data_IF_438685111904
#
_entry.id   IF_438685111904
#
_cell.length_a   1.000
_cell.length_b   1.000
_cell.length_c   1.000
_cell.angle_alpha   90.00
_cell.angle_beta   90.00
_cell.angle_gamma   90.00
#
_symmetry.space_group_name_H-M   'P 1'
#
loop_
_entity.id
_entity.type
_entity.pdbx_description
1 polymer ?
#
# COMPACT_ATOMS: atom_id res chain seq x y z
N UNK A 1 -0.39 10.83 18.53
CA UNK A 1 -0.08 9.99 19.97
C UNK A 1 1.42 9.71 19.62
N UNK A 2 1.54 9.19 20.64
CA UNK A 2 3.53 8.78 20.73
C UNK A 2 3.70 7.46 20.46
N UNK A 3 4.69 7.07 20.16
CA UNK A 3 4.71 5.47 20.56
C UNK A 3 4.80 4.52 22.39
N UNK A 4 4.33 3.64 22.25
CA UNK A 4 4.55 3.37 23.31
C UNK A 4 4.89 1.81 23.95
N UNK A 5 6.16 1.34 23.68
CA UNK A 5 6.88 0.76 23.83
C UNK A 5 6.19 -0.72 25.41
N UNK A 6 5.61 -1.75 24.78
CA UNK A 6 5.25 -2.58 26.07
C UNK A 6 6.20 -4.28 25.84
N UNK A 7 7.12 -3.90 26.31
CA UNK A 7 8.41 -5.07 26.57
C UNK A 7 8.01 -5.46 27.67
N UNK A 8 8.55 -6.95 28.81
CA UNK A 8 9.12 -7.64 29.37
C UNK A 8 9.98 -7.47 29.60
N UNK A 9 11.14 -7.37 28.43
CA UNK A 9 12.40 -7.15 28.06
C UNK A 9 12.99 -5.92 28.09
N UNK A 10 14.59 -5.64 28.88
CA UNK A 10 15.01 -4.80 28.87
C UNK A 10 16.66 -4.70 27.92
N UNK A 11 16.90 -3.52 27.47
CA UNK A 11 18.27 -3.76 26.18
C UNK A 11 19.49 -4.21 26.95
N UNK A 12 19.71 -5.68 26.50
CA UNK A 12 21.04 -6.12 27.05
C UNK A 12 22.48 -6.06 26.05
N UNK A 13 23.51 -6.48 26.66
CA UNK A 13 24.56 -6.85 25.86
C UNK A 13 25.15 -5.44 24.72
N UNK A 14 24.80 -5.52 23.49
CA UNK A 14 25.39 -4.30 22.71
C UNK A 14 23.97 -3.30 22.27
N UNK A 15 22.90 -3.98 22.89
CA UNK A 15 21.69 -3.37 22.23
C UNK A 15 21.91 -1.89 23.11
N UNK A 16 21.70 -1.64 23.92
CA UNK A 16 21.55 -0.40 24.76
C UNK A 16 22.72 0.73 23.51
N UNK A 17 23.87 0.34 23.44
CA UNK A 17 24.81 1.45 22.83
C UNK A 17 24.23 1.25 21.20
N UNK A 18 23.94 0.17 21.14
CA UNK A 18 23.27 0.53 19.22
C UNK A 18 22.35 1.19 19.18
N UNK A 19 21.30 1.37 19.93
CA UNK A 19 20.07 1.94 20.20
C UNK A 19 20.66 3.58 20.10
N UNK A 20 21.37 3.89 21.31
CA UNK A 20 21.91 5.60 21.50
C UNK A 20 22.54 5.94 19.82
N UNK A 21 23.62 4.81 19.49
CA UNK A 21 23.80 5.30 18.19
C UNK A 21 23.12 5.62 16.93
N UNK A 22 22.00 4.75 16.88
CA UNK A 22 21.23 4.64 15.71
C UNK A 22 19.96 6.37 16.06
N UNK A 23 19.87 6.57 17.42
CA UNK A 23 18.73 7.82 17.85
C UNK A 23 19.50 8.57 17.50
N UNK A 24 20.72 8.50 18.02
CA UNK A 24 21.49 9.78 18.00
C UNK A 24 21.50 10.34 16.17
N UNK A 25 22.12 9.89 15.35
CA UNK A 25 22.43 9.46 13.57
C UNK A 25 20.95 9.95 13.24
N UNK A 26 19.80 9.67 13.72
CA UNK A 26 18.74 9.78 13.29
C UNK A 26 18.09 11.42 13.59
N UNK A 27 18.69 11.81 14.70
CA UNK A 27 18.66 13.53 15.16
C UNK A 27 19.38 14.09 14.68
N UNK A 28 20.24 13.90 14.44
CA UNK A 28 21.73 14.18 13.79
C UNK A 28 21.52 14.51 12.18
N UNK A 29 20.41 13.64 11.51
CA UNK A 29 19.91 14.21 10.43
C UNK A 29 21.01 13.08 9.39
N UNK A 30 21.46 12.06 9.61
CA UNK A 30 21.79 11.51 9.33
C UNK A 30 20.98 10.55 8.15
N UNK A 31 21.56 10.70 6.79
CA UNK A 31 20.34 9.89 5.58
C UNK A 31 20.53 8.62 5.33
N UNK A 32 21.28 8.03 6.02
CA UNK A 32 21.31 6.07 5.90
C UNK A 32 22.24 5.77 7.66
N UNK A 33 22.15 4.78 8.22
CA UNK A 33 23.00 4.14 8.61
C UNK A 33 22.61 2.60 9.01
N UNK A 34 23.52 1.92 8.99
CA UNK A 34 24.26 0.41 8.99
C UNK A 34 24.09 -0.06 10.54
N UNK A 35 22.85 -1.02 10.74
CA UNK A 35 23.05 -1.72 11.71
C UNK A 35 23.40 -3.46 11.62
N UNK A 36 24.57 -3.70 11.88
CA UNK A 36 25.29 -4.80 12.08
C UNK A 36 24.85 -5.62 12.89
N UNK A 37 24.07 -6.81 12.82
CA UNK A 37 23.53 -7.12 14.00
C UNK A 37 23.34 -8.41 13.28
N UNK A 38 24.44 -9.28 14.64
CA UNK A 38 23.85 -11.45 14.34
C UNK A 38 22.21 -11.97 14.15
N UNK A 39 22.28 -13.15 14.09
CA UNK A 39 21.05 -14.07 14.05
C UNK A 39 21.16 -13.85 15.63
N UNK A 40 19.81 -13.47 16.30
CA UNK A 40 19.99 -13.70 17.14
C UNK A 40 20.03 -12.87 18.26
N UNK A 41 20.63 -11.86 18.02
CA UNK A 41 20.89 -10.65 18.60
C UNK A 41 20.13 -10.00 19.14
N UNK A 42 18.67 -10.34 18.82
CA UNK A 42 17.64 -9.28 18.90
C UNK A 42 17.38 -8.06 18.34
N UNK A 43 17.49 -8.13 17.33
CA UNK A 43 17.70 -6.82 15.99
C UNK A 43 16.19 -5.76 16.08
N UNK A 44 14.84 -7.05 15.77
CA UNK A 44 13.50 -6.45 16.14
C UNK A 44 13.60 -5.66 17.29
N UNK A 45 14.16 -5.79 18.49
CA UNK A 45 13.78 -5.40 19.81
C UNK A 45 14.20 -4.00 19.89
N UNK A 46 15.75 -4.10 19.08
CA UNK A 46 16.55 -2.71 19.11
C UNK A 46 15.72 -1.82 18.30
N UNK A 47 15.24 -2.20 16.81
CA UNK A 47 14.60 -1.09 16.41
C UNK A 47 13.23 -0.89 16.98
N UNK A 48 12.67 -1.80 17.64
CA UNK A 48 11.30 -0.86 18.48
C UNK A 48 11.82 0.20 19.44
N UNK A 49 13.00 0.11 19.95
CA UNK A 49 13.22 0.80 21.16
C UNK A 49 13.44 2.25 20.04
N UNK A 50 13.96 1.77 19.04
CA UNK A 50 14.94 3.20 18.35
C UNK A 50 13.50 4.16 17.83
N UNK A 51 12.40 3.03 17.24
CA UNK A 51 11.27 3.77 16.90
C UNK A 51 10.19 4.47 17.85
N UNK A 52 10.30 4.07 19.50
CA UNK A 52 9.63 4.63 20.15
C UNK A 52 10.64 6.03 21.02
N UNK A 53 11.81 5.75 20.90
CA UNK A 53 12.17 7.03 20.95
C UNK A 53 12.72 7.98 20.04
N UNK A 54 12.55 7.99 18.43
CA UNK A 54 12.39 8.94 17.09
C UNK A 54 11.14 9.05 17.38
N UNK A 55 9.79 8.46 17.20
CA UNK A 55 8.71 9.20 17.47
C UNK A 55 7.97 9.23 16.40
N UNK A 56 8.66 8.73 14.83
CA UNK A 56 7.94 9.06 13.78
C UNK A 56 7.58 7.69 13.05
N UNK A 57 6.63 8.16 12.17
CA UNK A 57 5.75 7.07 11.21
C UNK A 57 6.99 6.54 10.60
N UNK A 58 7.44 4.96 10.94
CA UNK A 58 8.02 4.04 10.02
C UNK A 58 7.72 2.93 9.05
N UNK A 59 8.60 2.92 8.07
CA UNK A 59 8.03 2.15 6.80
C UNK A 59 9.43 0.52 7.48
N UNK A 60 8.94 -0.22 7.43
CA UNK A 60 9.62 -1.58 7.84
C UNK A 60 9.35 -2.61 6.74
N UNK A 61 10.30 -2.72 5.78
CA UNK A 61 10.70 -3.24 4.73
C UNK A 61 11.38 -4.64 4.91
N UNK A 62 11.01 -5.76 4.48
CA UNK A 62 11.04 -7.42 4.87
C UNK A 62 11.36 -7.89 2.57
N UNK A 63 12.14 -8.63 2.87
CA UNK A 63 12.26 -9.29 1.16
C UNK A 63 11.13 -10.43 0.98
N UNK A 64 10.22 -10.50 1.68
CA UNK A 64 9.76 -11.82 1.65
C UNK A 64 7.96 -11.47 2.57
N UNK A 65 7.06 -12.23 2.45
CA UNK A 65 5.58 -12.37 3.09
C UNK A 65 6.00 -12.69 4.60
N UNK A 66 6.34 -13.63 4.47
CA UNK A 66 6.72 -14.70 5.85
C UNK A 66 7.32 -13.95 7.04
N UNK A 67 8.94 -13.55 6.58
CA UNK A 67 9.36 -12.45 7.36
C UNK A 67 8.76 -11.46 7.76
N UNK A 68 8.17 -11.11 6.74
CA UNK A 68 6.92 -9.78 6.92
C UNK A 68 6.17 -10.04 7.89
N UNK A 69 5.41 -11.15 8.06
CA UNK A 69 4.19 -11.43 8.85
C UNK A 69 4.86 -11.50 10.31
N UNK A 70 6.11 -12.63 10.22
CA UNK A 70 6.70 -12.74 11.69
C UNK A 70 7.20 -11.35 12.18
N UNK A 71 7.82 -10.43 11.33
CA UNK A 71 7.85 -8.91 11.84
C UNK A 71 6.68 -8.24 12.41
N UNK A 72 5.36 -7.99 11.15
CA UNK A 72 4.28 -8.08 12.18
C UNK A 72 3.62 -8.09 13.49
N UNK A 73 3.73 -9.35 13.39
CA UNK A 73 3.56 -10.09 14.49
C UNK A 73 4.34 -9.25 15.79
N UNK A 74 5.35 -9.36 15.54
CA UNK A 74 6.77 -9.24 16.77
C UNK A 74 6.07 -7.44 17.25
N UNK A 75 6.22 -6.74 16.61
CA UNK A 75 5.69 -5.17 16.55
C UNK A 75 4.45 -5.19 16.90
N UNK A 76 3.29 -5.36 16.54
CA UNK A 76 2.10 -6.06 17.29
C UNK A 76 1.92 -5.90 18.79
N UNK A 77 2.99 -7.07 18.99
CA UNK A 77 2.93 -7.20 20.49
C UNK A 77 3.90 -6.04 21.93
N UNK A 78 4.74 -5.45 20.55
CA UNK A 78 6.02 -4.46 21.66
C UNK A 78 4.76 -3.20 21.17
N UNK A 79 4.01 -3.15 20.29
CA UNK A 79 3.06 -1.50 20.30
C UNK A 79 1.71 -1.59 20.49
N UNK A 80 1.08 -2.14 21.46
CA UNK A 80 -0.57 -3.28 21.43
C UNK A 80 -1.33 -1.68 21.34
N UNK A 81 -1.11 -0.92 21.20
CA UNK A 81 -1.79 0.49 21.29
C UNK A 81 -1.17 1.60 20.47
N UNK A 82 -0.91 1.43 19.64
CA UNK A 82 -0.44 2.05 18.29
C UNK A 82 -1.00 1.61 17.29
N UNK A 83 -0.83 2.11 15.94
CA UNK A 83 -0.82 1.57 14.51
C UNK A 83 -0.15 0.56 14.48
N UNK A 84 -0.19 -0.60 14.29
CA UNK A 84 1.08 -1.36 13.68
C UNK A 84 0.06 -2.39 12.64
N UNK A 85 0.60 -1.62 11.43
CA UNK A 85 -0.46 -1.81 9.57
C UNK A 85 0.75 -2.93 9.29
N UNK A 86 -0.03 -4.27 8.46
CA UNK A 86 0.52 -4.95 7.70
C UNK A 86 0.38 -4.45 6.37
N UNK A 87 1.16 -4.70 5.51
CA UNK A 87 0.95 -4.07 3.59
C UNK A 87 2.06 -5.10 2.91
N UNK A 88 1.46 -5.79 2.17
CA UNK A 88 2.30 -7.37 1.39
C UNK A 88 1.37 -7.31 0.00
N UNK A 89 1.68 -8.38 -1.10
CA UNK A 89 1.02 -8.34 -2.09
C UNK A 89 -0.29 -9.07 -1.88
N UNK A 90 -1.44 -8.63 -1.99
CA UNK A 90 -2.30 -9.27 -1.95
C UNK A 90 -2.99 -10.42 -2.66
N UNK A 91 -2.37 -11.03 -3.56
CA UNK A 91 -2.30 -12.68 -4.02
C UNK A 91 -2.23 -13.47 -3.37
N UNK A 92 -3.08 -14.56 -3.32
CA UNK A 92 -2.65 -15.76 -3.06
C UNK A 92 -1.53 -16.48 -4.40
N UNK A 93 -2.95 -16.28 -5.44
CA UNK A 93 -1.83 -16.63 -6.39
C UNK A 93 -2.10 -15.76 -7.68
N UNK A 94 -0.59 -15.48 -8.45
CA UNK A 94 -0.68 -14.54 -9.47
C UNK A 94 0.16 -14.69 -10.42
N UNK A 95 -0.69 -15.04 -11.92
CA UNK A 95 0.34 -15.59 -13.01
C UNK A 95 0.27 -14.38 -13.86
N UNK A 96 1.26 -13.42 -14.11
CA UNK A 96 1.00 -11.95 -14.84
C UNK A 96 0.82 -12.39 -16.30
N UNK A 97 0.19 -10.62 -16.87
CA UNK A 97 -0.17 -11.20 -18.47
C UNK A 97 1.25 -10.97 -18.97
N UNK A 98 1.60 -11.80 -20.02
CA UNK A 98 2.77 -11.79 -20.84
C UNK A 98 2.35 -12.47 -21.96
N UNK A 99 3.35 -11.93 -23.15
CA UNK A 99 3.69 -12.53 -24.46
C UNK A 99 4.82 -12.97 -25.16
N UNK A 100 4.89 -14.12 -25.47
CA UNK A 100 6.19 -14.64 -25.82
C UNK A 100 6.57 -14.76 -27.04
N UNK A 101 6.94 -14.11 -28.16
CA UNK A 101 7.38 -13.82 -29.51
C UNK A 101 8.11 -14.94 -30.22
N UNK A 102 8.93 -15.72 -29.18
CA UNK A 102 9.61 -16.97 -29.84
C UNK A 102 8.92 -18.09 -29.83
N UNK A 103 7.27 -18.05 -29.38
CA UNK A 103 6.68 -19.29 -29.20
C UNK A 103 4.97 -18.87 -29.87
N UNK A 104 4.71 -17.61 -29.97
CA UNK A 104 3.60 -17.20 -30.42
C UNK A 104 2.95 -17.32 -29.24
N UNK A 105 3.00 -17.24 -27.83
CA UNK A 105 2.33 -17.36 -27.19
C UNK A 105 1.66 -16.48 -25.88
N UNK A 106 0.24 -16.47 -26.54
CA UNK A 106 -0.06 -15.32 -24.97
C UNK A 106 -0.74 -16.07 -23.74
N UNK A 107 -0.25 -15.40 -22.64
CA UNK A 107 -0.71 -15.79 -20.92
C UNK A 107 -1.49 -15.06 -20.70
N UNK A 108 -2.80 -15.38 -20.29
CA UNK A 108 -2.99 -14.42 -20.15
C UNK A 108 -3.37 -14.35 -18.20
N UNK A 109 -3.72 -12.64 -17.67
CA UNK A 109 -3.26 -12.64 -16.44
C UNK A 109 -4.72 -13.85 -15.75
N UNK A 110 -3.80 -14.44 -14.56
CA UNK A 110 -4.75 -15.12 -13.65
C UNK A 110 -4.42 -14.47 -12.21
N UNK A 111 -5.29 -14.65 -11.37
CA UNK A 111 -5.11 -14.05 -10.22
C UNK A 111 -6.11 -14.48 -8.99
N UNK A 112 -5.88 -14.67 -7.80
CA UNK A 112 -6.74 -14.74 -6.77
C UNK A 112 -6.36 -13.96 -5.54
N UNK A 113 -7.33 -13.38 -5.43
CA UNK A 113 -7.40 -12.18 -4.29
C UNK A 113 -7.22 -12.69 -2.77
N UNK A 114 -6.55 -12.36 -1.59
CA UNK A 114 -6.83 -12.76 -0.82
C UNK A 114 -7.56 -11.67 0.49
N UNK A 115 -8.86 -11.64 0.59
CA UNK A 115 -9.92 -10.52 1.38
C UNK A 115 -9.11 -9.83 2.52
N UNK A 116 -8.59 -11.03 3.42
CA UNK A 116 -8.09 -10.63 4.39
C UNK A 116 -6.63 -9.12 4.67
N UNK A 117 -5.79 -9.99 3.75
CA UNK A 117 -4.47 -8.99 3.20
C UNK A 117 -5.37 -7.92 2.20
N UNK A 118 -6.18 -7.72 1.80
CA UNK A 118 -6.64 -6.49 1.20
C UNK A 118 -6.86 -5.76 2.21
N UNK A 119 -8.02 -6.33 2.82
CA UNK A 119 -8.52 -5.27 4.37
C UNK A 119 -7.29 -4.59 5.03
N UNK A 120 -6.11 -5.57 5.38
CA UNK A 120 -4.91 -5.22 5.69
C UNK A 120 -4.13 -3.80 4.92
N UNK A 121 -4.58 -3.94 4.19
CA UNK A 121 -3.76 -2.70 2.37
C UNK A 121 -4.99 -1.60 3.25
N UNK A 122 -5.72 -1.61 2.73
CA UNK A 122 -6.77 -0.17 3.49
C UNK A 122 -6.95 0.31 4.84
N UNK A 123 -6.31 -1.13 5.83
CA UNK A 123 -6.18 -0.66 6.97
C UNK A 123 -4.70 0.28 6.83
N UNK A 124 -3.79 -0.26 6.30
CA UNK A 124 -2.41 0.57 6.24
C UNK A 124 -2.68 1.99 5.35
N UNK A 125 -3.72 1.96 4.59
CA UNK A 125 -3.65 3.35 3.76
C UNK A 125 -4.60 4.72 4.80
N UNK A 126 -6.16 3.57 5.43
CA UNK A 126 -6.37 4.04 6.21
C UNK A 126 -5.65 5.10 7.48
N UNK A 127 -4.91 4.29 7.95
CA UNK A 127 -3.93 4.96 8.98
C UNK A 127 -3.26 6.17 8.57
N UNK A 128 -2.19 5.58 7.77
CA UNK A 128 -1.39 6.70 7.20
C UNK A 128 -1.93 8.00 6.96
N UNK A 129 -3.33 8.06 6.66
CA UNK A 129 -3.90 9.37 6.12
C UNK A 129 -5.31 9.89 6.86
N UNK A 130 -5.24 9.53 8.48
CA UNK A 130 -5.95 9.65 9.41
C UNK A 130 -5.23 10.51 10.24
N UNK A 131 -4.07 11.15 10.13
CA UNK A 131 -3.11 11.80 10.40
C UNK A 131 -2.51 11.55 12.22
N UNK A 132 -2.24 10.55 12.10
CA UNK A 132 -1.95 9.56 13.25
C UNK A 132 0.23 9.55 13.16
N UNK A 133 0.60 10.12 13.99
CA UNK A 133 2.01 9.56 13.79
C UNK A 133 2.68 8.94 14.30
N UNK A 134 1.85 7.81 15.04
CA UNK A 134 2.16 6.07 15.74
C UNK A 134 2.09 5.16 15.17
N UNK A 135 2.26 5.51 13.65
CA UNK A 135 2.00 4.40 12.75
C UNK A 135 2.84 3.47 12.34
N UNK A 136 3.51 2.38 12.35
CA UNK A 136 4.38 1.32 11.93
C UNK A 136 3.72 1.01 10.52
N UNK A 137 4.20 0.67 9.86
CA UNK A 137 3.82 -0.20 8.55
C UNK A 137 4.84 -1.63 8.22
N UNK A 138 4.68 -2.72 8.47
CA UNK A 138 5.63 -3.93 8.12
C UNK A 138 5.18 -4.06 6.83
N UNK A 139 6.21 -4.25 5.26
CA UNK A 139 5.57 -4.59 4.21
C UNK A 139 6.82 -5.37 3.21
N UNK A 140 6.35 -6.12 2.35
CA UNK A 140 7.74 -6.60 1.28
C UNK A 140 7.63 -5.38 0.28
N UNK A 141 8.37 -5.83 -0.52
CA UNK A 141 8.68 -5.30 -1.56
C UNK A 141 7.37 -4.53 -2.76
N UNK A 142 6.25 -5.18 -1.88
CA UNK A 142 4.85 -4.82 -3.13
C UNK A 142 4.50 -3.61 -2.88
N UNK A 143 5.55 -2.68 -1.69
CA UNK A 143 5.41 -1.13 -0.99
C UNK A 143 5.27 -0.14 -2.48
N UNK A 144 6.46 -0.69 -3.21
CA UNK A 144 7.12 -0.24 -4.17
C UNK A 144 5.94 -0.25 -6.16
N UNK A 145 4.89 -0.90 -5.44
CA UNK A 145 4.05 -1.23 -6.58
C UNK A 145 2.97 0.09 -7.05
N UNK A 146 2.57 -0.09 -7.87
CA UNK A 146 1.38 1.50 -8.27
C UNK A 146 0.36 1.09 -7.20
N UNK A 147 -0.01 2.18 -6.53
CA UNK A 147 -1.72 2.46 -5.58
C UNK A 147 -2.24 3.46 -6.44
N UNK A 148 -3.58 3.03 -5.90
CA UNK A 148 -4.24 4.49 -6.00
C UNK A 148 -3.60 6.11 -5.43
N UNK A 149 -4.05 7.36 -6.55
CA UNK A 149 -3.63 8.53 -5.48
C UNK A 149 -3.95 8.74 -3.80
N UNK A 150 -3.18 9.26 -3.95
CA UNK A 150 -3.57 9.29 -2.02
C UNK A 150 -4.86 10.96 -2.06
N UNK A 151 -4.20 11.72 -2.71
CA UNK A 151 -4.85 13.00 -2.94
C UNK A 151 -6.30 12.43 -3.32
N UNK A 152 -6.51 11.82 -4.13
CA UNK A 152 -7.91 11.13 -4.21
C UNK A 152 -8.78 10.07 -3.55
N UNK A 153 -7.87 9.31 -2.95
CA UNK A 153 -8.53 8.59 -1.24
C UNK A 153 -8.76 8.98 -0.37
N UNK A 154 -7.94 10.50 -0.30
CA UNK A 154 -8.38 11.37 1.39
C UNK A 154 -9.43 12.62 0.65
N UNK A 155 -9.41 12.89 -0.56
CA UNK A 155 -11.00 13.53 -1.04
C UNK A 155 -12.39 12.79 -0.30
N UNK A 156 -12.19 11.50 -0.59
CA UNK A 156 -13.58 10.70 -0.70
C UNK A 156 -13.42 9.93 0.84
N UNK A 157 -12.55 10.91 2.02
CA UNK A 157 -13.17 10.37 3.39
C UNK A 157 -14.33 11.32 3.66
N UNK A 158 -14.74 10.27 4.13
CA UNK A 158 -16.36 10.90 4.54
C UNK A 158 -16.17 11.53 6.04
N UNK A 159 -16.22 12.28 6.16
CA UNK A 159 -16.62 12.77 7.75
C UNK A 159 -17.90 13.52 8.23
N UNK A 160 -18.32 12.62 9.51
CA UNK A 160 -19.63 12.42 10.12
C UNK A 160 -19.21 13.18 11.45
N UNK A 161 -19.95 14.27 12.21
CA UNK A 161 -20.76 15.08 12.88
C UNK A 161 -21.73 14.42 13.65
N UNK A 162 -22.27 14.64 14.80
CA UNK A 162 -23.40 14.45 15.52
C UNK A 162 -23.80 16.51 15.35
N UNK A 163 -25.19 16.13 14.75
CA UNK A 163 -25.75 17.50 14.76
C UNK A 163 -25.69 17.97 13.53
N UNK A 164 -24.78 17.19 12.61
CA UNK A 164 -24.28 17.48 11.57
C UNK A 164 -25.84 17.64 10.34
N UNK A 165 -26.10 18.80 9.50
CA UNK A 165 -27.29 19.09 8.55
C UNK A 165 -27.02 17.88 7.54
N UNK A 166 -27.17 16.80 7.14
CA UNK A 166 -27.15 16.10 6.01
C UNK A 166 -28.72 15.10 5.63
N UNK A 167 -28.74 15.39 4.64
CA UNK A 167 -29.88 14.46 4.57
C UNK A 167 -29.22 13.22 4.07
N UNK A 168 -30.07 12.30 4.75
CA UNK A 168 -30.24 10.31 5.16
C UNK A 168 -29.48 10.27 2.83
N UNK A 169 -30.39 10.76 2.24
CA UNK A 169 -29.79 10.84 0.81
C UNK A 169 -28.43 11.03 0.68
N UNK A 170 -28.33 12.00 0.82
CA UNK A 170 -27.00 12.71 0.58
C UNK A 170 -25.72 12.00 1.19
N UNK A 171 -25.89 11.57 2.28
CA UNK A 171 -25.02 10.43 2.93
C UNK A 171 -24.84 9.04 2.37
N UNK A 172 -25.97 8.58 2.01
CA UNK A 172 -25.79 7.35 0.91
C UNK A 172 -25.20 7.72 -0.54
N UNK A 173 -24.85 8.53 -1.27
CA UNK A 173 -24.61 8.90 -2.06
C UNK A 173 -22.93 9.46 -1.88
N UNK A 174 -22.62 10.08 -0.97
CA UNK A 174 -21.06 9.85 -0.14
C UNK A 174 -20.75 8.32 -0.28
N UNK A 175 -21.49 7.42 0.56
CA UNK A 175 -21.27 6.33 0.56
C UNK A 175 -20.32 5.46 -0.57
N UNK A 176 -21.51 5.74 -1.64
CA UNK A 176 -21.26 5.30 -2.88
C UNK A 176 -20.17 5.63 -3.75
N UNK A 177 -19.89 6.58 -3.29
CA UNK A 177 -18.75 7.72 -4.20
C UNK A 177 -17.65 7.12 -3.37
N UNK A 178 -17.64 6.60 -1.62
CA UNK A 178 -16.65 6.24 -1.42
C UNK A 178 -16.45 4.66 -1.63
N UNK A 179 -17.14 4.13 -2.83
CA UNK A 179 -16.85 3.00 -3.18
C UNK A 179 -17.62 1.78 -2.18
N UNK A 180 -18.50 1.99 -1.36
CA UNK A 180 -19.39 1.52 -0.56
C UNK A 180 -20.47 0.68 -1.47
N UNK A 181 -20.98 -0.33 -1.06
CA UNK A 181 -22.33 -0.87 -1.94
C UNK A 181 -23.51 -1.32 -0.40
N UNK A 182 -24.65 -1.12 -0.94
CA UNK A 182 -25.78 -1.42 -0.60
C UNK A 182 -26.29 -2.67 -0.49
N UNK A 183 -26.35 -3.64 1.07
CA UNK A 183 -26.73 -4.72 1.04
C UNK A 183 -27.30 -5.16 1.99
N UNK A 184 -28.67 -4.99 1.71
CA UNK A 184 -29.58 -5.23 2.85
C UNK A 184 -30.21 -6.63 3.76
N UNK A 185 -29.89 -7.96 3.20
CA UNK A 185 -29.56 -8.93 3.26
C UNK A 185 -28.69 -9.48 3.76
N UNK A 186 -27.39 -9.36 3.65
CA UNK A 186 -25.96 -9.97 4.52
C UNK A 186 -24.76 -9.25 4.23
N UNK A 187 -24.82 -8.13 4.86
CA UNK A 187 -23.86 -6.75 4.59
C UNK A 187 -22.27 -7.38 5.28
N UNK A 188 -21.42 -7.32 4.52
CA UNK A 188 -20.15 -7.80 4.49
C UNK A 188 -19.58 -6.44 4.91
N UNK A 189 -18.21 -6.48 5.01
CA UNK A 189 -17.15 -5.61 4.89
C UNK A 189 -16.92 -4.95 3.71
N UNK A 190 -17.10 -3.39 3.42
CA UNK A 190 -17.40 -2.28 2.24
C UNK A 190 -18.95 -2.18 1.71
N UNK A 191 -19.49 -2.70 2.59
CA UNK A 191 -21.42 -2.69 2.49
C UNK A 191 -22.16 -2.08 3.39
N UNK A 192 -23.18 -1.37 3.08
CA UNK A 192 -23.91 -0.66 4.16
C UNK A 192 -25.04 -1.09 3.93
N UNK A 193 -25.81 -0.94 4.93
CA UNK A 193 -27.91 -1.47 4.77
C UNK A 193 -28.29 0.00 5.69
N UNK A 194 -29.87 -0.33 5.02
CA UNK A 194 -30.42 1.00 5.35
C UNK A 194 -32.05 0.53 6.47
N UNK A 195 -32.13 0.64 7.34
CA UNK A 195 -33.28 0.57 8.17
C UNK A 195 -34.05 1.52 8.92
N UNK A 196 -35.15 2.07 8.17
CA UNK A 196 -35.73 3.34 8.89
C UNK A 196 -34.72 4.47 8.40
N UNK A 197 -34.58 5.15 10.07
CA UNK A 197 -33.60 6.51 9.63
C UNK A 197 -32.21 6.01 10.59
N UNK A 198 -31.69 4.54 10.50
CA UNK A 198 -30.08 4.38 10.49
C UNK A 198 -30.05 4.22 9.23
N UNK A 199 -28.25 4.00 9.20
CA UNK A 199 -27.73 3.52 8.47
C UNK A 199 -26.45 2.91 8.42
N UNK A 200 -26.36 1.17 8.76
CA UNK A 200 -25.13 0.85 9.12
C UNK A 200 -23.91 0.73 8.44
N UNK A 201 -22.64 1.08 8.53
CA UNK A 201 -21.51 1.26 7.52
C UNK A 201 -21.02 -0.01 7.82
N UNK A 202 -20.64 -1.08 7.38
CA UNK A 202 -19.56 -2.15 7.46
C UNK A 202 -17.97 -1.57 7.07
N UNK A 203 -17.32 -1.22 7.89
CA UNK A 203 -16.07 -1.14 7.37
C UNK A 203 -15.63 -1.94 6.53
N UNK A 204 -14.61 -1.12 5.49
CA UNK A 204 -13.90 -2.31 5.01
C UNK A 204 -12.67 -2.47 5.40
N UNK A 205 -11.35 -1.93 6.08
CA UNK A 205 -10.32 -1.67 6.72
C UNK A 205 -10.77 -2.58 8.02
N UNK A 206 -11.77 -2.25 9.12
CA UNK A 206 -11.76 -2.91 10.23
C UNK A 206 -12.87 -3.76 10.77
N UNK A 207 -13.04 -4.63 11.61
CA UNK A 207 -14.04 -5.25 12.19
C UNK A 207 -15.08 -4.61 12.66
N UNK A 208 -15.28 -3.46 12.19
CA UNK A 208 -16.44 -2.35 12.88
C UNK A 208 -17.74 -2.22 12.18
N UNK A 209 -18.98 -2.13 12.61
CA UNK A 209 -19.87 -1.25 11.87
C UNK A 209 -20.19 0.02 12.39
N UNK A 210 -20.23 0.83 11.63
CA UNK A 210 -20.71 2.25 12.00
C UNK A 210 -21.92 2.61 11.78
N UNK A 211 -23.11 2.69 13.25
CA UNK A 211 -24.22 3.10 12.92
C UNK A 211 -24.55 4.52 12.84
N UNK A 212 -24.93 4.94 12.16
CA UNK A 212 -25.72 6.14 11.97
C UNK A 212 -26.68 6.91 11.77
N UNK A 213 -27.85 7.19 12.87
CA UNK A 213 -29.02 7.58 13.17
C UNK A 213 -29.64 9.11 12.80
N UNK A 214 -30.49 9.07 11.69
CA UNK A 214 -30.84 10.39 11.71
C UNK A 214 -32.25 10.92 11.86
N UNK A 215 -32.06 12.01 12.39
CA UNK A 215 -33.13 12.55 12.80
C UNK A 215 -33.83 13.56 11.44
N UNK A 216 -34.72 13.16 10.56
CA UNK A 216 -34.77 14.25 9.41
C UNK A 216 -33.89 14.35 8.59
N UNK A 217 -33.51 15.46 8.27
CA UNK A 217 -32.08 15.63 7.68
C UNK A 217 -30.82 16.29 8.87
N UNK A 218 -30.85 15.61 9.83
CA UNK A 218 -29.77 16.11 10.78
C UNK A 218 -29.24 14.59 11.39
N UNK A 219 -27.82 14.25 11.66
CA UNK A 219 -27.15 13.07 12.17
C UNK A 219 -27.28 13.41 13.63
N UNK A 220 -28.44 12.16 14.59
CA UNK A 220 -28.86 12.54 15.85
C UNK A 220 -27.68 11.65 16.62
N UNK A 221 -27.17 10.80 16.26
CA UNK A 221 -26.39 9.71 16.98
C UNK A 221 -25.17 8.56 15.93
N UNK A 222 -24.05 8.94 16.74
CA UNK A 222 -23.05 7.89 15.44
C UNK A 222 -22.65 6.88 16.85
N UNK A 223 -22.40 5.43 16.65
CA UNK A 223 -22.22 4.77 17.57
C UNK A 223 -21.45 3.62 16.79
N UNK A 224 -20.37 2.90 17.05
CA UNK A 224 -19.67 1.64 16.84
C UNK A 224 -19.91 0.54 17.41
N UNK A 225 -20.23 -0.49 16.85
CA UNK A 225 -19.84 -2.20 17.23
C UNK A 225 -18.95 -2.76 16.45
N UNK A 226 -19.07 -4.24 17.07
CA UNK A 226 -18.09 -4.97 16.78
C UNK A 226 -18.79 -5.71 15.81
N UNK A 227 -18.21 -6.37 14.38
CA UNK A 227 -19.64 -7.11 13.20
C UNK A 227 -19.44 -8.15 13.73
N UNK A 228 -18.47 -8.93 14.47
CA UNK A 228 -19.10 -10.35 15.05
C UNK A 228 -19.92 -10.58 15.44
N UNK A 229 -20.25 -9.64 16.85
CA UNK A 229 -21.20 -9.79 17.73
C UNK A 229 -22.06 -8.79 18.33
N UNK A 230 -22.31 -7.67 17.36
CA UNK A 230 -22.69 -6.58 17.72
C UNK A 230 -22.59 -6.19 18.64
N UNK A 231 -21.73 -6.15 19.60
CA UNK A 231 -20.98 -6.05 20.80
C UNK A 231 -21.03 -4.02 20.47
N UNK A 232 -21.22 -3.36 21.54
CA UNK A 232 -21.05 -1.99 21.60
C UNK A 232 -19.50 -1.50 22.10
N UNK A 233 -19.25 -0.86 20.88
CA UNK A 233 -17.51 -0.30 21.32
C UNK A 233 -17.58 1.26 21.77
N UNK A 234 -18.62 1.77 21.28
CA UNK A 234 -18.38 3.37 21.86
C UNK A 234 -19.74 4.22 21.10
N UNK A 235 -19.97 5.48 21.57
CA UNK A 235 -20.63 6.69 20.95
C UNK A 235 -19.51 7.61 19.92
N UNK A 236 -19.30 8.44 19.46
CA UNK A 236 -18.52 9.14 18.58
C UNK A 236 -19.14 10.71 18.46
N UNK A 237 -18.71 11.65 18.68
CA UNK A 237 -19.76 13.00 18.24
C UNK A 237 -18.62 13.30 17.13
N UNK A 238 -17.44 13.32 16.64
CA UNK A 238 -17.00 12.65 15.21
C UNK A 238 -16.97 11.71 14.68
N UNK A 239 -16.92 10.69 13.56
CA UNK A 239 -16.28 9.91 12.65
C UNK A 239 -16.00 9.82 11.50
N UNK A 240 -14.54 9.11 10.91
CA UNK A 240 -14.45 9.91 9.46
C UNK A 240 -14.29 7.78 8.82
N UNK A 241 -15.33 7.88 8.49
CA UNK A 241 -15.43 6.99 7.22
C UNK A 241 -14.44 6.71 5.68
N UNK A 242 -13.38 5.69 5.88
CA UNK A 242 -12.47 5.89 4.53
C UNK A 242 -12.84 5.06 3.39
N UNK A 243 -12.65 5.58 2.25
CA UNK A 243 -13.24 4.59 1.18
C UNK A 243 -13.25 3.15 0.99
N UNK A 244 -13.88 2.35 0.57
CA UNK A 244 -13.82 0.72 0.76
C UNK A 244 -13.01 0.09 -0.22
N UNK A 245 -12.01 0.81 -1.02
CA UNK A 245 -10.79 0.26 -1.88
C UNK A 245 -9.69 1.19 -2.36
N UNK A 246 -8.78 0.95 -2.31
CA UNK A 246 -7.38 1.75 -2.60
C UNK A 246 -7.72 2.80 -3.86
N UNK A 247 -8.13 2.44 -5.07
CA UNK A 247 -9.02 2.70 -6.34
C UNK A 247 -9.80 3.48 -6.50
N UNK A 248 -9.93 4.88 -5.87
CA UNK A 248 -10.90 5.61 -5.97
C UNK A 248 -10.76 6.12 -7.12
N UNK A 249 -11.70 6.52 -7.83
CA UNK A 249 -11.72 7.49 -9.09
C UNK A 249 -12.89 8.40 -9.29
N UNK A 250 -12.92 9.47 -9.54
CA UNK A 250 -14.72 10.56 -9.61
C UNK A 250 -14.99 9.51 -10.90
N UNK A 251 -16.29 9.74 -11.62
CA UNK A 251 -16.90 9.77 -12.20
C UNK A 251 -16.29 10.74 -13.66
N UNK A 252 -16.12 11.82 -13.18
CA UNK A 252 -15.59 13.15 -13.72
C UNK A 252 -14.28 12.38 -14.74
N UNK A 253 -13.29 11.68 -13.76
CA UNK A 253 -11.56 11.26 -14.14
C UNK A 253 -12.07 10.05 -15.12
N UNK A 254 -13.01 9.23 -14.66
CA UNK A 254 -13.32 7.89 -15.38
C UNK A 254 -13.30 8.39 -16.92
N UNK A 255 -14.81 9.43 -17.14
CA UNK A 255 -15.24 9.86 -18.41
C UNK A 255 -13.59 10.22 -19.29
N UNK A 256 -13.26 11.40 -18.96
CA UNK A 256 -12.10 11.77 -19.55
C UNK A 256 -10.71 11.10 -19.41
N UNK A 257 -10.64 10.09 -18.45
CA UNK A 257 -9.59 9.40 -18.58
C UNK A 257 -10.37 7.64 -20.01
N UNK A 258 -11.48 7.90 -20.78
CA UNK A 258 -12.00 7.05 -21.67
C UNK A 258 -12.07 7.84 -22.61
N UNK A 259 -12.22 9.38 -22.91
CA UNK A 259 -11.34 10.07 -24.20
C UNK A 259 -10.41 10.22 -24.34
N UNK A 260 -9.02 10.22 -23.50
CA UNK A 260 -8.00 9.71 -23.56
C UNK A 260 -7.35 8.62 -24.39
N UNK A 261 -8.42 7.77 -23.78
CA UNK A 261 -7.75 6.44 -24.18
C UNK A 261 -8.26 5.82 -25.46
N UNK A 262 -9.53 6.53 -25.62
CA UNK A 262 -9.54 6.91 -26.71
C UNK A 262 -9.36 7.44 -28.21
N UNK A 263 -8.14 8.35 -27.94
CA UNK A 263 -6.83 9.18 -28.97
C UNK A 263 -5.81 8.34 -28.66
N UNK A 264 -5.41 8.09 -27.88
CA UNK A 264 -4.35 7.06 -27.82
C UNK A 264 -4.62 6.00 -28.68
N UNK A 265 -5.79 5.07 -28.49
CA UNK A 265 -5.56 4.15 -29.40
C UNK A 265 -5.75 4.17 -31.00
N UNK A 266 -6.59 5.62 -30.96
CA UNK A 266 -6.55 6.03 -32.83
C UNK A 266 -4.97 6.19 -33.23
N UNK A 267 -4.07 6.76 -32.13
CA UNK A 267 -3.12 6.75 -32.52
C UNK A 267 -2.09 5.83 -32.44
N UNK A 268 -2.18 4.97 -31.60
CA UNK A 268 -1.19 3.63 -31.74
C UNK A 268 -1.87 2.78 -33.00
N UNK A 269 -3.01 3.13 -32.99
CA UNK A 269 -3.76 1.78 -34.26
C UNK A 269 -3.20 2.62 -35.25
N UNK A 270 -3.20 3.45 -35.83
CA UNK A 270 -2.28 4.79 -36.58
C UNK A 270 -1.02 4.32 -37.57
N UNK A 271 0.13 4.24 -36.22
CA UNK A 271 1.05 3.86 -35.87
C UNK A 271 1.08 2.43 -36.53
N UNK A 272 0.45 1.13 -36.00
CA UNK A 272 0.72 0.23 -36.52
C UNK A 272 0.72 -0.14 -37.57
N UNK A 273 -0.27 0.30 -38.41
CA UNK A 273 -0.98 0.49 -39.64
C UNK A 273 -0.11 1.20 -40.66
N UNK A 274 0.77 1.90 -40.70
CA UNK A 274 2.21 2.65 -40.75
C UNK A 274 3.35 1.57 -41.03
N UNK A 275 3.23 0.96 -40.03
CA UNK A 275 4.59 -0.02 -40.03
C UNK A 275 4.50 -1.12 -40.75
N UNK A 276 3.24 -1.85 -41.51
CA UNK A 276 2.48 -2.25 -41.82
C UNK A 276 2.16 -3.85 -40.57
N UNK A 277 1.90 -3.64 -39.46
CA UNK A 277 1.47 -4.51 -38.49
C UNK A 277 -0.40 -4.38 -38.44
N UNK A 278 -0.73 -4.79 -39.35
CA UNK A 278 -2.11 -4.83 -39.18
C UNK A 278 -2.62 -6.04 -38.70
N UNK A 279 -1.92 -7.01 -37.95
CA UNK A 279 -2.87 -7.84 -37.11
C UNK A 279 -2.54 -6.74 -35.26
N UNK A 280 -1.47 -6.31 -35.12
CA UNK A 280 -1.39 -6.18 -34.03
C UNK A 280 -2.33 -4.92 -33.74
N UNK A 281 -2.67 -3.63 -34.74
CA UNK A 281 -3.50 -2.93 -35.16
C UNK A 281 -5.12 -3.38 -34.73
N UNK A 282 -5.10 -4.79 -35.35
CA UNK A 282 -6.47 -5.01 -35.03
C UNK A 282 -6.84 -5.51 -34.20
N UNK A 283 -5.94 -6.64 -32.85
CA UNK A 283 -6.14 -6.66 -31.90
C UNK A 283 -5.90 -5.86 -30.72
N UNK A 284 -5.29 -5.02 -30.64
CA UNK A 284 -5.20 -3.70 -29.55
C UNK A 284 -6.45 -2.95 -30.23
N UNK A 285 -7.07 -2.53 -31.18
CA UNK A 285 -8.46 -1.99 -31.43
C UNK A 285 -9.10 -2.87 -30.68
N UNK A 286 -9.37 -4.07 -31.17
CA UNK A 286 -10.69 -4.62 -30.36
C UNK A 286 -10.48 -4.81 -29.15
N UNK A 287 -9.60 -5.16 -28.39
CA UNK A 287 -9.16 -5.19 -27.08
C UNK A 287 -9.32 -4.10 -25.97
N UNK A 288 -8.84 -3.05 -26.51
CA UNK A 288 -9.35 -1.29 -26.25
C UNK A 288 -10.27 -1.20 -25.90
N UNK A 289 -11.08 -1.45 -27.00
CA UNK A 289 -12.67 -0.87 -27.62
C UNK A 289 -13.61 -1.99 -26.57
N UNK A 290 -13.01 -2.90 -26.42
CA UNK A 290 -14.01 -3.87 -25.11
C UNK A 290 -13.48 -3.61 -23.68
N UNK A 291 -12.71 -3.31 -23.52
CA UNK A 291 -12.49 -2.90 -22.26
C UNK A 291 -12.57 -1.12 -22.05
N UNK A 292 -13.18 -0.36 -22.73
CA UNK A 292 -13.48 0.69 -22.80
C UNK A 292 -15.37 0.74 -22.78
N UNK A 293 -16.11 -0.27 -23.15
CA UNK A 293 -16.80 -0.41 -23.54
C UNK A 293 -17.37 -1.14 -21.85
N UNK A 294 -17.09 -1.98 -21.08
CA UNK A 294 -16.43 -2.90 -20.00
C UNK A 294 -16.57 -1.37 -18.89
N UNK A 295 -15.25 -0.48 -18.90
CA UNK A 295 -15.51 1.01 -18.54
C UNK A 295 -16.68 1.70 -18.02
N UNK A 296 -16.99 1.76 -19.11
CA UNK A 296 -18.46 2.22 -19.37
C UNK A 296 -20.18 1.94 -18.59
N UNK A 297 -20.18 0.62 -19.04
CA UNK A 297 -20.99 -0.44 -18.25
C UNK A 297 -20.95 -0.14 -17.03
N UNK A 298 -19.97 -1.00 -16.74
CA UNK A 298 -19.60 -1.63 -15.10
C UNK A 298 -18.51 -0.91 -14.23
N UNK A 299 -18.08 0.29 -15.03
CA UNK A 299 -16.69 1.19 -14.30
C UNK A 299 -15.82 0.47 -13.97
N UNK A 300 -15.46 -1.30 -14.27
CA UNK A 300 -14.52 -1.47 -14.33
C UNK A 300 -14.14 -2.56 -15.84
N UNK A 301 -12.29 -2.71 -15.70
CA UNK A 301 -12.38 -4.13 -17.24
C UNK A 301 -10.96 -4.51 -16.49
N UNK A 302 -10.97 -6.67 -16.60
CA UNK A 302 -10.17 -6.94 -16.54
C UNK A 302 -8.62 -6.16 -17.00
N UNK A 303 -7.94 -6.27 -16.26
CA UNK A 303 -6.84 -5.23 -16.23
C UNK A 303 -6.61 -3.84 -16.05
N UNK A 304 -7.78 -3.28 -15.74
CA UNK A 304 -7.88 -1.66 -15.39
C UNK A 304 -6.12 -1.02 -15.21
N UNK A 305 -5.45 -1.88 -14.55
CA UNK A 305 -4.33 -1.09 -13.66
C UNK A 305 -3.59 -0.33 -14.76
N UNK A 306 -3.26 -1.16 -15.52
CA UNK A 306 -2.85 -1.08 -17.67
C UNK A 306 -3.02 0.22 -17.87
N UNK A 307 -4.48 0.70 -17.40
CA UNK A 307 -4.88 2.62 -17.63
C UNK A 307 -4.90 3.16 -16.62
N UNK A 308 -3.94 2.81 -15.73
CA UNK A 308 -3.97 3.87 -14.04
C UNK A 308 -3.74 5.24 -14.37
N UNK A 309 -2.31 5.57 -15.44
CA UNK A 309 -2.01 7.09 -15.66
C UNK A 309 -3.42 7.74 -16.08
N UNK A 310 -4.71 6.78 -17.01
CA UNK A 310 -5.36 8.02 -17.16
C UNK A 310 -6.40 8.72 -16.45
N UNK A 311 -6.26 7.56 -15.11
CA UNK A 311 -7.19 8.05 -13.85
C UNK A 311 -6.56 8.79 -12.93
N UNK A 312 -5.57 8.88 -12.81
CA UNK A 312 -4.60 9.59 -11.32
C UNK A 312 -4.00 10.32 -12.57
N UNK A 313 -3.99 11.32 -13.45
CA UNK A 313 -3.64 12.07 -14.45
C UNK A 313 -2.48 11.96 -14.16
N UNK A 314 -1.65 11.29 -14.63
CA UNK A 314 -0.09 11.07 -14.85
C UNK A 314 0.05 11.52 -16.43
N UNK A 315 1.71 11.77 -16.42
CA UNK A 315 1.83 12.20 -17.50
C UNK A 315 2.24 11.26 -18.33
N UNK A 316 3.03 10.34 -19.59
CA UNK A 316 3.44 9.70 -19.96
C UNK A 316 5.01 9.62 -19.17
N UNK A 317 5.37 8.42 -18.74
CA UNK A 317 6.40 8.20 -18.07
C UNK A 317 6.57 8.60 -16.63
N UNK A 318 5.89 9.57 -16.60
CA UNK A 318 6.16 9.31 -14.97
C UNK A 318 5.27 8.41 -14.21
N UNK A 319 6.50 8.13 -13.03
CA UNK A 319 6.29 6.69 -11.72
C UNK A 319 4.64 6.96 -11.18
N UNK A 320 4.22 5.92 -10.94
CA UNK A 320 2.80 5.91 -10.44
C UNK A 320 3.06 5.78 -9.03
N UNK A 321 2.00 6.05 -8.32
CA UNK A 321 1.74 6.44 -7.09
C UNK A 321 2.20 5.07 -6.01
N UNK A 322 2.80 5.05 -5.33
CA UNK A 322 2.99 3.83 -4.04
C UNK A 322 2.37 4.27 -3.19
N UNK A 323 2.70 3.14 -2.07
CA UNK A 323 2.69 2.93 -0.40
C UNK A 323 3.29 4.54 0.35
N UNK A 324 4.68 4.59 0.06
CA UNK A 324 5.61 5.29 0.23
C UNK A 324 4.94 7.00 0.45
N UNK A 325 4.24 7.24 -0.83
CA UNK A 325 3.49 8.27 -1.25
C UNK A 325 1.94 8.90 -0.52
N UNK A 326 2.04 7.58 0.93
CA UNK A 326 1.08 7.71 1.92
C UNK A 326 1.44 8.54 2.89
N UNK A 327 3.09 8.00 3.10
CA UNK A 327 3.96 8.75 4.46
C UNK A 327 3.71 10.09 4.48
N UNK A 328 3.67 10.63 5.88
CA UNK A 328 4.72 12.10 5.99
C UNK A 328 5.96 12.23 5.45
N UNK A 329 6.19 13.02 4.75
CA UNK A 329 7.81 13.62 4.91
C UNK A 329 8.80 12.80 5.60
N UNK A 330 8.68 13.02 6.40
CA UNK A 330 9.94 12.77 7.69
C UNK A 330 9.49 11.52 8.27
N UNK A 331 9.32 10.44 7.47
CA UNK A 331 8.72 9.36 8.06
C UNK A 331 10.42 8.38 7.97
N UNK A 332 10.48 7.35 8.96
CA UNK A 332 11.91 6.34 8.76
C UNK A 332 11.72 5.43 7.73
N UNK A 333 12.94 4.78 7.28
CA UNK A 333 12.48 3.13 6.65
C UNK A 333 13.60 2.58 7.57
N UNK A 334 13.34 1.64 7.41
CA UNK A 334 13.75 0.33 8.26
C UNK A 334 14.09 -0.87 7.46
N UNK A 335 15.19 -1.62 6.40
CA UNK A 335 15.40 -2.32 5.39
C UNK A 335 15.97 -3.45 6.15
N UNK A 336 15.10 -4.52 6.41
CA UNK A 336 15.73 -5.90 7.45
C UNK A 336 15.92 -6.67 6.42
N UNK A 337 17.03 -7.38 6.42
CA UNK A 337 17.77 -8.41 5.75
C UNK A 337 18.23 -7.34 4.42
N UNK A 338 19.03 -5.96 4.78
CA UNK A 338 19.54 -5.33 3.80
C UNK A 338 19.77 -5.75 2.52
N UNK A 339 21.05 -6.81 2.98
CA UNK A 339 21.76 -7.62 1.93
C UNK A 339 20.85 -8.25 0.54
N UNK A 340 19.62 -8.38 1.16
CA UNK A 340 18.68 -9.12 0.47
C UNK A 340 17.72 -8.58 -0.26
N UNK A 341 17.20 -7.57 0.64
CA UNK A 341 15.82 -6.84 0.27
C UNK A 341 16.46 -5.44 -1.08
N UNK A 342 17.48 -5.14 -0.51
CA UNK A 342 17.92 -3.91 -1.78
C UNK A 342 18.21 -4.42 -2.95
N UNK A 343 19.02 -5.72 -3.02
CA UNK A 343 19.38 -6.36 -4.65
C UNK A 343 17.56 -6.29 -5.10
N UNK A 344 16.67 -6.93 -4.51
CA UNK A 344 15.09 -7.53 -4.67
C UNK A 344 14.85 -5.93 -4.85
N UNK A 345 14.36 -4.91 -4.69
CA UNK A 345 13.88 -3.69 -5.23
C UNK A 345 14.48 -3.55 -6.16
N UNK A 346 15.79 -3.45 -6.45
CA UNK A 346 16.74 -2.87 -7.50
C UNK A 346 16.42 -3.28 -8.70
N UNK A 347 15.80 -4.69 -8.75
CA UNK A 347 15.41 -6.11 -9.86
C UNK A 347 14.05 -5.46 -10.66
N UNK A 348 13.49 -5.47 -9.62
CA UNK A 348 11.83 -5.51 -9.55
C UNK A 348 11.35 -4.44 -10.93
N UNK A 349 11.99 -3.61 -11.56
CA UNK A 349 11.81 -2.32 -12.27
C UNK A 349 11.92 -3.18 -13.85
N UNK A 350 12.89 -3.87 -13.77
CA UNK A 350 13.33 -4.39 -15.03
C UNK A 350 12.97 -6.05 -15.70
N UNK A 351 12.34 -6.14 -14.74
CA UNK A 351 11.64 -7.38 -15.19
C UNK A 351 10.27 -7.13 -15.47
N UNK A 352 9.61 -6.12 -14.61
CA UNK A 352 8.29 -5.36 -15.22
C UNK A 352 8.06 -5.03 -16.61
N UNK A 353 8.94 -4.14 -16.81
CA UNK A 353 9.56 -3.27 -18.10
C UNK A 353 9.67 -4.83 -19.71
N UNK A 354 10.64 -5.16 -19.70
CA UNK A 354 10.75 -6.09 -20.67
C UNK A 354 9.46 -7.20 -20.90
N UNK A 355 8.35 -7.82 -19.49
CA UNK A 355 7.12 -8.39 -19.81
C UNK A 355 6.39 -7.60 -20.78
N UNK A 356 6.08 -6.26 -20.26
CA UNK A 356 5.32 -5.32 -20.34
C UNK A 356 5.37 -4.74 -22.22
N UNK A 357 7.09 -4.46 -22.47
CA UNK A 357 7.50 -3.91 -23.61
C UNK A 357 6.86 -5.17 -24.89
N UNK A 358 6.81 -6.36 -24.88
CA UNK A 358 6.57 -7.47 -25.62
C UNK A 358 4.38 -7.16 -25.82
N UNK A 359 4.21 -6.74 -24.79
CA UNK A 359 2.62 -6.32 -24.84
C UNK A 359 2.67 -5.76 -25.52
N UNK A 360 3.07 -4.44 -25.55
CA UNK A 360 2.56 -3.25 -26.18
C UNK A 360 2.95 -3.21 -27.63
N UNK A 361 4.57 -4.11 -27.93
CA UNK A 361 4.70 -4.04 -29.38
C UNK A 361 4.26 -5.12 -30.59
N UNK A 362 3.72 -5.71 -29.64
CA UNK A 362 2.98 -6.87 -30.31
C UNK A 362 1.44 -7.06 -30.20
N UNK A 363 0.81 -5.78 -29.98
CA UNK A 363 -0.47 -4.84 -29.70
C UNK A 363 -1.58 -5.71 -29.07
N UNK A 364 -1.18 -6.10 -27.42
CA UNK A 364 -2.12 -6.56 -26.66
C UNK A 364 -2.76 -4.96 -25.65
N UNK A 365 -1.72 -4.46 -25.62
CA UNK A 365 -1.82 -3.09 -24.64
C UNK A 365 -1.13 -2.21 -25.52
N UNK A 366 -1.69 -1.17 -24.96
CA UNK A 366 -1.55 0.72 -24.87
C UNK A 366 0.11 0.54 -24.18
N UNK A 367 0.99 1.56 -25.07
CA UNK A 367 1.68 2.38 -24.22
C UNK A 367 1.65 2.51 -22.71
N UNK A 368 0.61 3.02 -22.45
CA UNK A 368 0.39 3.40 -21.59
C UNK A 368 0.58 2.45 -20.53
N UNK A 369 0.72 1.18 -20.73
CA UNK A 369 0.67 -0.32 -20.18
C UNK A 369 2.26 0.10 -19.03
N UNK A 370 3.37 0.51 -20.13
CA UNK A 370 4.47 1.06 -19.22
C UNK A 370 4.78 1.45 -18.17
N UNK A 371 3.24 2.35 -17.86
CA UNK A 371 3.55 3.80 -16.35
C UNK A 371 2.67 2.97 -15.59
N UNK A 372 2.51 1.82 -15.44
CA UNK A 372 1.70 1.03 -14.43
C UNK A 372 3.06 -0.01 -14.33
N UNK A 373 3.67 0.34 -13.19
CA UNK A 373 4.77 0.16 -13.02
C UNK A 373 5.74 0.03 -11.55
N UNK A 374 6.29 -1.21 -11.29
CA UNK A 374 7.38 -0.76 -9.79
C UNK A 374 7.79 0.41 -9.67
N UNK A 375 8.49 1.24 -8.62
CA UNK A 375 9.48 2.09 -8.94
C UNK A 375 10.91 1.94 -9.52
N UNK A 376 11.57 2.49 -9.93
CA UNK A 376 12.44 2.53 -10.35
C UNK A 376 13.71 2.32 -8.96
N UNK A 377 14.76 1.90 -8.93
CA UNK A 377 15.08 2.32 -8.09
C UNK A 377 15.46 3.17 -7.08
N UNK A 378 16.45 4.18 -7.97
CA UNK A 378 16.42 5.68 -8.25
C UNK A 378 15.23 6.60 -7.56
N UNK A 379 14.05 6.12 -7.91
CA UNK A 379 12.83 6.85 -7.39
C UNK A 379 12.33 6.09 -6.24
N UNK A 380 12.77 4.82 -5.60
CA UNK A 380 12.54 4.74 -4.02
C UNK A 380 13.50 5.22 -3.19
N UNK A 381 14.77 5.93 -3.77
CA UNK A 381 16.03 6.43 -2.77
C UNK A 381 15.54 7.94 -2.56
N UNK A 382 15.06 8.44 -3.63
CA UNK A 382 14.26 9.84 -3.70
C UNK A 382 13.19 9.88 -2.96
N UNK A 383 12.27 9.25 -2.83
CA UNK A 383 11.17 8.80 -1.99
C UNK A 383 11.18 8.75 -0.29
N UNK A 384 12.41 7.81 -0.06
CA UNK A 384 13.01 7.83 1.18
C UNK A 384 13.47 8.71 2.21
N UNK A 385 13.48 8.99 3.41
CA UNK A 385 14.19 10.36 3.90
C UNK A 385 15.46 9.64 4.46
N UNK A 386 15.28 8.94 5.82
CA UNK A 386 16.29 8.10 6.16
C UNK A 386 16.23 6.85 6.45
N UNK A 387 17.13 6.14 6.63
CA UNK A 387 17.03 4.71 6.02
C UNK A 387 18.02 4.22 6.83
N UNK A 388 17.32 3.09 7.72
CA UNK A 388 18.53 2.39 8.87
C UNK A 388 18.38 0.86 8.08
N UNK A 389 19.72 0.54 7.29
CA UNK A 389 19.70 -0.75 6.74
C UNK A 389 20.05 -1.73 8.50
N UNK A 390 19.36 -2.78 8.12
CA UNK A 390 19.69 -4.02 9.55
C UNK A 390 19.83 -5.00 8.84
N UNK A 391 21.52 -5.62 8.73
CA UNK A 391 21.77 -6.90 8.24
C UNK A 391 22.97 -7.56 9.15
N UNK A 392 23.06 -9.44 9.38
CA UNK A 392 23.66 -9.94 9.72
C UNK A 392 25.22 -9.67 9.10
N UNK A 393 25.10 -9.50 7.25
CA UNK A 393 26.19 -9.46 6.37
C UNK A 393 25.44 -8.30 5.50
N UNK A 394 26.08 -6.94 6.09
CA UNK A 394 25.89 -5.91 5.02
C UNK A 394 26.58 -5.99 4.16
N UNK A 395 26.20 -5.89 3.04
CA UNK A 395 26.83 -5.49 1.14
C UNK A 395 27.50 -4.41 1.74
N UNK A 396 28.13 -3.97 -0.02
CA UNK A 396 29.11 -2.44 -0.27
C UNK A 396 27.71 -1.47 -0.11
N UNK A 397 26.76 -1.75 -0.93
CA UNK A 397 25.71 -0.37 -1.04
C UNK A 397 25.38 0.31 0.07
N UNK A 398 25.14 -0.84 1.46
CA UNK A 398 24.86 -0.17 2.62
C UNK A 398 26.19 0.29 3.55
N UNK A 399 26.98 -0.47 3.25
CA UNK A 399 28.26 0.52 3.89
C UNK A 399 28.89 1.43 2.87
N UNK A 400 28.76 1.84 1.72
CA UNK A 400 28.38 3.11 0.79
C UNK A 400 27.81 4.16 1.72
N UNK A 401 26.33 3.87 1.53
CA UNK A 401 25.48 4.95 2.20
C UNK A 401 25.25 5.18 3.22
N UNK A 402 26.25 4.85 4.08
CA UNK A 402 26.81 4.89 5.60
C UNK A 402 27.66 5.19 5.86
N UNK A 403 28.56 6.19 4.96
CA UNK A 403 29.88 6.67 4.58
C UNK A 403 30.99 5.57 5.79
N UNK A 404 30.61 4.11 5.81
CA UNK A 404 31.27 3.00 6.30
C UNK A 404 31.30 3.26 7.74
N UNK A 405 29.99 3.90 8.27
CA UNK A 405 29.63 3.73 9.73
C UNK A 405 29.00 2.29 10.17
N UNK A 406 29.40 1.66 10.68
CA UNK A 406 28.62 0.95 10.93
C UNK A 406 28.29 0.72 12.83
N UNK A 407 27.01 0.23 12.93
CA UNK A 407 26.57 0.54 14.61
C UNK A 407 26.86 -1.52 14.59
N UNK A 408 27.28 -2.31 15.48
CA UNK A 408 27.54 -3.09 15.83
C UNK A 408 26.58 -3.50 17.01
N UNK A 409 26.03 -4.95 16.68
CA UNK A 409 25.06 -5.63 17.42
C UNK A 409 25.42 -7.22 17.66
N UNK A 410 26.77 -7.60 18.47
CA UNK A 410 26.86 -8.99 18.32
C UNK A 410 26.78 -9.78 19.25
N UNK A 411 26.50 -9.56 20.60
CA UNK A 411 26.22 -10.02 21.60
C UNK A 411 25.11 -10.27 21.55
N UNK A 412 24.45 -12.42 21.84
CA UNK A 412 23.40 -12.56 21.74
C UNK A 412 22.90 -12.55 22.94
N UNK A 413 21.68 -12.03 23.50
CA UNK A 413 20.98 -11.71 24.96
C UNK A 413 21.26 -12.91 25.52
N UNK A 414 21.12 -14.24 24.98
CA UNK A 414 20.51 -15.60 25.52
C UNK A 414 21.72 -16.40 26.14
N UNK A 415 22.96 -15.85 25.61
CA UNK A 415 24.21 -16.25 25.51
C UNK A 415 24.63 -17.61 24.41
N UNK A 416 23.87 -17.51 23.53
CA UNK A 416 24.29 -18.86 22.64
C UNK A 416 25.48 -18.35 21.88
N UNK A 417 26.29 -19.41 22.05
CA UNK A 417 27.79 -19.14 21.12
C UNK A 417 27.20 -19.49 20.03
N UNK A 418 27.99 -18.69 18.57
CA UNK A 418 27.90 -19.57 17.55
C UNK A 418 28.51 -20.93 17.24
N UNK A 419 28.11 -21.53 16.46
CA UNK A 419 28.20 -22.79 15.87
C UNK A 419 29.62 -22.87 15.31
N UNK A 420 31.11 -23.70 15.80
CA UNK A 420 32.33 -23.41 15.37
C UNK A 420 31.90 -24.23 14.00
N UNK A 421 31.92 -23.73 13.23
CA UNK A 421 32.21 -24.30 11.72
C UNK A 421 33.37 -25.04 11.41
#
# INVERSE_FOLDING_TARGET
>A
MKFQLDSSYKPTGDQPQAIDSLVRGIREGAPAQTLLGVTGSGKTFTMANVIEKVNRPTLILSHNKTLAAQLYGEFKRFFPKNAVEYFVSYYDYYQPEAYIPSVDKYIEKDLMINDEIDKLRIATTSALLSGRQDVIVVSSVSCIYGMGNPEDFNSNVITISKGQKISRNAFLRELVGALYSRNEISPIRGNFRVKGDTVDVHLAYEEIVVRVTFWGDEIEDITTFYSADNSLLGKHDDFKIFPANIFVTSPARLASGIAQIELDLGEQVNFFNREAKELEAKRLYERVTYDIEMMREVGHCPGIENYSRYFDGRQPGMRPFCLLDYFPKDFLTIIDESHVTVPQIRAMWGGDVSRKMNLVEYGFRLPAALDNRPLKFEEFERLTNQVVYVSATPADYELEKSDGVVVEQIIRPTGLLDQIK
#
